data_IF_251540998267
#
_entry.id   IF_251540998267
#
_cell.length_a   1.000
_cell.length_b   1.000
_cell.length_c   1.000
_cell.angle_alpha   90.00
_cell.angle_beta   90.00
_cell.angle_gamma   90.00
#
_symmetry.space_group_name_H-M   'P 1'
#
loop_
_entity.id
_entity.type
_entity.pdbx_description
1 polymer ?
#
# COMPACT_ATOMS: atom_id res chain seq x y z
N UNK A 1 19.50 -29.10 -5.14
CA UNK A 1 17.66 -28.51 -5.49
C UNK A 1 17.46 -27.48 -5.78
N UNK A 2 17.20 -26.84 -6.77
CA UNK A 2 16.83 -25.30 -7.06
C UNK A 2 15.09 -25.17 -6.42
N UNK A 3 15.54 -23.79 -5.74
CA UNK A 3 14.21 -23.61 -5.05
C UNK A 3 13.28 -22.81 -5.78
N UNK A 4 12.18 -23.23 -6.60
CA UNK A 4 11.67 -22.74 -7.58
C UNK A 4 10.75 -21.41 -6.65
N UNK A 5 11.19 -20.42 -6.64
CA UNK A 5 10.34 -19.27 -6.19
C UNK A 5 9.82 -18.37 -7.32
N UNK A 6 8.82 -18.79 -8.13
CA UNK A 6 7.59 -17.95 -8.68
C UNK A 6 6.41 -17.93 -7.82
N UNK A 7 5.87 -17.32 -8.55
CA UNK A 7 4.21 -16.61 -8.29
C UNK A 7 3.44 -16.71 -7.07
N UNK A 8 3.83 -15.34 -6.82
CA UNK A 8 2.66 -15.20 -5.24
C UNK A 8 3.31 -13.38 -4.96
N UNK A 9 3.72 -12.82 -5.68
CA UNK A 9 3.71 -11.82 -6.08
C UNK A 9 2.87 -10.14 -6.09
N UNK A 10 1.62 -11.18 -6.46
CA UNK A 10 0.34 -10.07 -6.67
C UNK A 10 -0.70 -10.22 -5.40
N UNK A 11 -0.81 -11.01 -4.63
CA UNK A 11 -1.35 -11.60 -3.39
C UNK A 11 -0.93 -10.31 -2.55
N UNK A 12 -2.02 -9.79 -1.89
CA UNK A 12 -1.78 -8.73 -0.34
C UNK A 12 -1.66 -9.44 0.56
N UNK A 13 -1.04 -9.40 1.82
CA UNK A 13 -0.44 -9.78 2.29
C UNK A 13 -1.09 -9.22 3.89
N UNK A 14 -1.27 -9.88 4.95
CA UNK A 14 -1.25 -9.39 6.63
C UNK A 14 -0.07 -9.08 7.13
N UNK A 15 -0.41 -7.80 7.60
CA UNK A 15 0.96 -7.02 8.24
C UNK A 15 1.64 -6.41 7.28
N UNK A 16 1.31 -6.58 6.05
CA UNK A 16 1.87 -5.38 5.21
C UNK A 16 1.77 -3.83 4.95
N UNK A 17 2.73 -3.27 4.83
CA UNK A 17 3.14 -1.91 4.85
C UNK A 17 2.19 -1.18 3.92
N UNK A 18 1.42 -0.64 3.85
CA UNK A 18 0.70 0.29 2.96
C UNK A 18 0.79 1.57 2.97
N UNK A 19 0.86 2.37 2.19
CA UNK A 19 0.84 3.94 1.74
C UNK A 19 -0.52 4.27 1.22
N UNK A 20 -0.95 5.11 1.72
CA UNK A 20 -2.55 5.64 1.29
C UNK A 20 -2.20 6.77 0.77
N UNK A 21 -3.03 7.26 -0.27
CA UNK A 21 -2.56 8.46 -1.13
C UNK A 21 -3.84 9.14 -1.07
N UNK A 22 -4.29 10.16 -0.98
CA UNK A 22 -5.61 10.92 -0.92
C UNK A 22 -5.74 12.41 -1.68
N UNK A 23 -6.18 12.36 -2.85
CA UNK A 23 -6.08 13.61 -3.68
C UNK A 23 -4.97 13.65 -4.45
N UNK A 24 -4.81 14.66 -5.35
CA UNK A 24 -3.48 14.73 -6.50
C UNK A 24 -2.85 15.80 -6.32
N UNK A 25 -1.71 15.89 -6.82
CA UNK A 25 -0.51 17.28 -6.85
C UNK A 25 0.44 17.57 -5.61
N UNK A 26 0.47 18.50 -5.05
CA UNK A 26 1.27 19.15 -4.22
C UNK A 26 0.54 18.83 -2.59
N UNK A 27 -0.93 19.02 -3.05
CA UNK A 27 -1.68 18.72 -1.54
C UNK A 27 -2.10 17.52 -1.22
N UNK A 28 -1.63 16.30 -2.22
CA UNK A 28 -2.57 15.03 -1.71
C UNK A 28 -1.64 14.47 -0.36
N UNK A 29 -2.75 13.98 0.39
CA UNK A 29 -2.38 13.45 1.54
C UNK A 29 -1.56 12.13 1.41
N UNK A 30 -0.67 11.94 2.41
CA UNK A 30 -0.13 10.71 2.51
C UNK A 30 0.08 10.41 3.89
N UNK A 31 -0.62 8.89 3.52
CA UNK A 31 -0.69 8.20 5.02
C UNK A 31 0.08 7.04 4.88
N UNK A 32 0.22 6.54 6.46
CA UNK A 32 1.09 4.66 6.17
C UNK A 32 -0.29 4.23 6.92
N UNK A 33 -0.42 3.03 6.67
CA UNK A 33 -1.19 1.94 7.82
C UNK A 33 -0.55 0.27 7.87
N UNK A 34 -1.49 -0.52 8.27
CA UNK A 34 -0.76 -1.63 7.64
C UNK A 34 -2.04 -2.50 7.90
N UNK A 35 -1.83 -3.82 6.53
CA UNK A 35 -3.28 -4.94 6.83
C UNK A 35 -3.23 -5.40 7.75
N UNK A 36 -4.34 -5.13 8.42
CA UNK A 36 -4.49 -6.10 10.06
C UNK A 36 -5.43 -7.51 9.29
N UNK A 37 -5.99 -7.29 8.29
CA UNK A 37 -6.96 -8.38 7.62
C UNK A 37 -7.53 -8.35 6.68
N UNK A 38 -7.91 -9.35 5.84
CA UNK A 38 -8.27 -9.52 4.93
C UNK A 38 -9.88 -10.17 4.80
N UNK A 39 -11.36 -9.29 4.31
CA UNK A 39 -12.49 -10.19 4.78
C UNK A 39 -12.82 -9.90 2.80
N UNK A 40 -13.73 -11.04 2.53
CA UNK A 40 -14.15 -11.03 0.68
C UNK A 40 -14.89 -9.45 0.49
N UNK A 41 -15.11 -8.25 1.05
CA UNK A 41 -15.08 -7.00 0.77
C UNK A 41 -14.59 -6.12 1.49
N UNK A 42 -13.47 -6.38 2.53
CA UNK A 42 -13.10 -4.94 3.27
C UNK A 42 -11.23 -5.59 3.23
N UNK A 43 -10.65 -4.66 3.12
CA UNK A 43 -9.29 -4.75 3.78
C UNK A 43 -9.73 -3.50 4.95
N UNK A 44 -8.91 -4.77 6.04
CA UNK A 44 -8.92 -3.88 7.53
C UNK A 44 -7.05 -3.39 7.82
N UNK A 45 -7.53 -2.11 7.91
CA UNK A 45 -6.11 -1.58 8.44
C UNK A 45 -6.55 -1.19 9.55
N UNK A 46 -4.77 -0.87 9.79
CA UNK A 46 -4.09 -0.46 11.49
C UNK A 46 -5.30 1.32 11.24
N UNK A 47 -5.54 1.93 12.33
CA UNK A 47 -5.15 3.04 12.32
C UNK A 47 -4.24 3.80 11.66
N UNK A 48 -4.92 5.06 10.67
CA UNK A 48 -3.98 5.39 9.81
C UNK A 48 -2.78 6.31 10.17
N UNK A 49 -1.55 6.46 10.22
CA UNK A 49 -0.95 7.78 10.44
C UNK A 49 -0.64 8.50 9.36
N UNK A 50 -0.65 9.98 10.12
CA UNK A 50 -0.93 10.57 8.71
C UNK A 50 1.01 11.01 8.89
N UNK A 51 1.50 11.10 7.17
CA UNK A 51 2.84 11.35 6.77
C UNK A 51 2.90 12.53 6.44
N UNK A 52 2.51 12.66 5.33
CA UNK A 52 2.42 14.58 4.97
C UNK A 52 1.51 15.03 3.92
N UNK A 53 1.43 15.99 3.68
CA UNK A 53 0.10 16.45 2.52
C UNK A 53 -0.85 17.63 3.57
N UNK A 54 -1.96 18.31 2.63
CA UNK A 54 -3.20 18.93 3.45
C UNK A 54 -3.97 17.90 3.36
N UNK A 55 -4.34 17.58 2.55
CA UNK A 55 -5.99 16.24 1.98
C UNK A 55 -5.42 15.66 3.45
N UNK A 56 -6.87 15.99 4.00
CA UNK A 56 -7.38 14.78 5.08
C UNK A 56 -8.24 13.21 4.94
N UNK A 57 -7.73 12.10 5.10
CA UNK A 57 -8.28 10.61 5.57
C UNK A 57 -9.56 11.22 5.90
N UNK A 58 -10.89 10.88 4.97
CA UNK A 58 -11.95 10.90 4.95
C UNK A 58 -13.20 9.75 4.56
N UNK A 59 -14.04 9.00 5.37
CA UNK A 59 -15.14 8.09 5.24
C UNK A 59 -15.54 8.25 3.13
N UNK A 60 -15.26 7.54 2.68
CA UNK A 60 -15.88 7.34 1.21
C UNK A 60 -15.07 8.29 0.45
N UNK A 61 -14.02 8.77 0.51
CA UNK A 61 -12.84 9.53 -0.12
C UNK A 61 -12.54 8.18 -0.94
N UNK A 62 -12.24 7.99 -2.13
CA UNK A 62 -11.15 7.02 -3.40
C UNK A 62 -10.03 7.66 -3.08
N UNK A 63 -9.14 6.56 -2.53
CA UNK A 63 -7.39 6.46 -2.53
C UNK A 63 -7.07 6.04 -3.19
N UNK A 64 -5.56 6.07 -3.37
CA UNK A 64 -4.60 5.01 -4.26
C UNK A 64 -3.81 4.70 -3.03
N UNK A 65 -3.67 3.36 -2.73
CA UNK A 65 -3.10 2.29 -2.24
C UNK A 65 -1.56 1.77 -3.00
N UNK A 66 -0.90 2.31 -2.26
CA UNK A 66 0.65 1.77 -2.57
C UNK A 66 1.24 1.00 -1.72
N UNK A 67 2.06 -0.17 -2.02
CA UNK A 67 2.65 -1.54 -1.59
C UNK A 67 3.90 -1.36 -2.10
N UNK A 68 5.13 -1.42 -1.54
CA UNK A 68 6.31 -0.78 -1.62
C UNK A 68 7.14 -2.41 -1.25
N UNK A 69 7.86 -3.12 -2.81
CA UNK A 69 8.34 -4.49 -2.39
C UNK A 69 9.52 -4.25 -3.05
N UNK A 70 10.40 -5.31 -2.61
CA UNK A 70 11.88 -6.01 -2.99
C UNK A 70 12.02 -5.38 -4.80
N UNK A 71 11.06 -5.86 -5.36
CA UNK A 71 11.14 -6.08 -6.63
C UNK A 71 10.14 -4.87 -7.64
N UNK A 72 9.72 -4.08 -7.06
CA UNK A 72 8.17 -3.57 -7.64
C UNK A 72 7.54 -2.73 -6.55
N UNK A 73 6.97 -1.45 -6.88
CA UNK A 73 6.17 -1.15 -6.47
C UNK A 73 4.20 -1.30 -7.19
N UNK A 74 3.58 -1.45 -6.12
CA UNK A 74 1.86 -1.70 -6.92
C UNK A 74 1.29 -0.87 -5.93
N UNK A 75 0.04 -0.80 -6.96
CA UNK A 75 -0.69 0.24 -6.38
C UNK A 75 -1.95 -0.32 -6.85
N UNK A 76 -3.02 0.07 -6.36
CA UNK A 76 -4.73 -0.40 -6.89
C UNK A 76 -5.09 1.03 -6.11
N UNK A 77 -6.83 1.62 -6.58
CA UNK A 77 -7.51 2.12 -5.71
C UNK A 77 -8.57 1.60 -5.31
N UNK A 78 -9.04 2.82 -4.57
CA UNK A 78 -9.42 1.56 -2.81
C UNK A 78 -10.37 2.81 -2.73
N UNK A 79 -11.76 2.47 -1.88
CA UNK A 79 -12.58 3.52 -0.98
C UNK A 79 -12.58 3.42 0.46
N UNK A 80 -12.46 4.63 1.27
CA UNK A 80 -12.32 4.62 2.40
C UNK A 80 -13.41 4.64 3.50
N UNK A 81 -13.77 3.58 4.27
CA UNK A 81 -14.92 3.12 4.52
C UNK A 81 -13.98 3.38 6.20
N UNK A 82 -14.86 4.15 7.19
CA UNK A 82 -14.99 4.53 8.68
C UNK A 82 -16.29 3.88 9.45
N UNK A 83 -16.21 2.59 9.81
CA UNK A 83 -17.05 2.15 10.71
C UNK A 83 -16.43 2.21 11.94
N UNK A 84 -17.90 2.81 13.17
CA UNK A 84 -17.93 2.68 14.37
C UNK A 84 -18.42 1.68 14.79
N UNK A 85 -17.21 1.31 15.64
CA UNK A 85 -17.41 -0.13 16.74
C UNK A 85 -17.50 -0.44 17.94
N UNK A 86 -18.07 -0.99 18.35
CA UNK A 86 -17.99 -1.11 20.07
C UNK A 86 -16.88 -0.88 20.75
N UNK A 87 -15.22 -1.21 20.33
CA UNK A 87 -13.98 -0.55 20.45
C UNK A 87 -13.51 0.45 20.17
N UNK A 88 -14.18 1.57 19.12
CA UNK A 88 -13.61 2.86 18.17
C UNK A 88 -14.26 2.91 17.21
N UNK A 89 -13.00 3.21 16.24
CA UNK A 89 -13.34 3.35 14.97
C UNK A 89 -12.31 2.67 13.86
N UNK A 90 -13.12 1.78 13.34
CA UNK A 90 -12.42 0.95 12.47
C UNK A 90 -12.33 1.50 11.40
N UNK A 91 -11.13 1.82 10.58
CA UNK A 91 -10.60 1.91 8.74
C UNK A 91 -10.51 0.61 8.05
N UNK A 92 -11.59 0.57 7.39
CA UNK A 92 -11.61 -0.19 6.05
C UNK A 92 -11.43 0.07 4.61
N UNK A 93 -10.70 -0.26 4.26
CA UNK A 93 -10.85 -0.09 2.57
C UNK A 93 -11.37 -0.90 1.82
N UNK A 94 -11.45 -0.67 0.67
CA UNK A 94 -12.53 -1.39 -0.45
C UNK A 94 -11.18 -2.30 -1.12
N UNK A 95 -11.71 -3.88 -1.01
CA UNK A 95 -10.46 -4.96 -2.24
C UNK A 95 -10.00 -4.14 -2.81
N UNK A 96 -8.90 -4.27 -3.77
CA UNK A 96 -8.34 -4.22 -4.81
C UNK A 96 -9.62 -4.83 -6.21
N UNK A 97 -10.50 -3.69 -6.85
CA UNK A 97 -10.71 -4.72 -8.23
C UNK A 97 -9.01 -5.31 -8.93
N UNK A 98 -8.49 -4.22 -9.43
CA UNK A 98 -7.00 -4.85 -10.24
C UNK A 98 -5.72 -4.28 -9.09
N UNK A 99 -4.68 -5.21 -8.88
CA UNK A 99 -3.17 -4.40 -8.49
C UNK A 99 -2.47 -4.08 -9.72
N UNK A 100 -1.80 -2.80 -9.97
CA UNK A 100 -0.82 -2.66 -10.98
C UNK A 100 0.34 -2.16 -10.31
N UNK A 101 1.07 -2.73 -11.16
CA UNK A 101 2.74 -2.79 -10.90
C UNK A 101 3.26 -1.64 -11.36
N UNK A 102 3.80 -0.47 -10.19
CA UNK A 102 4.42 0.58 -10.54
C UNK A 102 5.57 0.36 -10.33
N UNK A 103 6.23 0.69 -11.60
CA UNK A 103 8.12 0.54 -11.71
C UNK A 103 8.46 2.12 -11.73
N UNK A 104 8.64 2.00 -9.81
CA UNK A 104 9.40 3.27 -9.95
C UNK A 104 10.96 3.65 -10.40
N UNK A 105 11.32 2.80 -11.13
CA UNK A 105 12.82 2.73 -11.25
C UNK A 105 13.19 2.71 -13.11
N UNK A 106 13.48 3.78 -13.17
CA UNK A 106 13.54 4.11 -14.87
C UNK A 106 15.48 3.57 -14.81
N UNK A 107 16.48 3.59 -13.54
CA UNK A 107 17.70 2.58 -13.92
C UNK A 107 17.96 1.59 -12.84
N UNK A 108 18.37 0.50 -13.20
CA UNK A 108 18.92 -0.69 -12.87
C UNK A 108 20.19 0.01 -11.84
N UNK A 109 20.56 -0.66 -10.39
CA UNK A 109 21.53 -0.74 -9.46
C UNK A 109 22.61 -1.64 -9.83
N UNK A 110 23.77 -1.35 -10.67
CA UNK A 110 24.78 -2.32 -10.33
C UNK A 110 25.57 -2.12 -9.71
N UNK A 111 25.93 -3.44 -8.88
CA UNK A 111 26.78 -3.42 -7.74
C UNK A 111 28.29 -3.45 -8.34
N UNK A 112 28.97 -2.48 -7.88
CA UNK A 112 30.61 -2.98 -8.62
C UNK A 112 31.12 -3.25 -7.01
N UNK A 113 31.62 -4.55 -7.64
CA UNK A 113 32.52 -5.01 -6.54
C UNK A 113 34.18 -3.98 -6.22
N UNK A 114 34.23 -3.95 -5.46
CA UNK A 114 35.19 -3.01 -5.28
C UNK A 114 36.69 -4.29 -4.85
N UNK A 115 37.13 -4.66 -5.79
CA UNK A 115 38.25 -5.21 -5.49
C UNK A 115 39.75 -4.35 -6.36
N UNK A 116 39.92 -3.44 -5.73
CA UNK A 116 41.09 -2.66 -6.09
C UNK A 116 42.62 -3.50 -5.84
N UNK A 117 43.33 -4.01 -6.50
CA UNK A 117 44.75 -4.92 -6.40
C UNK A 117 45.73 -4.34 -5.40
#
# INVERSE_FOLDING_TARGET
MPLTKHKDTQTLRVWEMIRIIVGEGSDAGHYRARIEDMVPESLVITAPVFVSGKTLLRHGLSVNVQITREDAAYGFQSVVRVEKTPGGRRTTLTPPTEMRRVQRRLFARAEIPTSIC
#
